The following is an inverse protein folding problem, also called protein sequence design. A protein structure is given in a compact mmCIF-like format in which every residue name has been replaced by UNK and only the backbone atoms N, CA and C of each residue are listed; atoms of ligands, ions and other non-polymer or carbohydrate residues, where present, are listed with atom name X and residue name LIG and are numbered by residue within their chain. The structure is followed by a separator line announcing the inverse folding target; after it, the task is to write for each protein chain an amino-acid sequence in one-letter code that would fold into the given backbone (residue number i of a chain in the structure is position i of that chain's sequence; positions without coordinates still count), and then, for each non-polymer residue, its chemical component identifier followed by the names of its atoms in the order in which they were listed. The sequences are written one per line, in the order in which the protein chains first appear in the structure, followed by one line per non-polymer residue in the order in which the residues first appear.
data_IF_333701112604
#
_entry.id   IF_333701112604
#
_cell.length_a   1.000
_cell.length_b   1.000
_cell.length_c   1.000
_cell.angle_alpha   90.00
_cell.angle_beta   90.00
_cell.angle_gamma   90.00
#
_symmetry.space_group_name_H-M   'P 1'
#
loop_
_entity.id
_entity.type
_entity.pdbx_description
1 polymer ?
#
# COMPACT_ATOMS: atom_id res chain seq x y z
N UNK A 1 -9.42 25.15 -5.32
CA UNK A 1 -9.41 24.33 -6.40
C UNK A 1 -10.15 23.12 -6.80
N UNK A 2 -10.92 22.87 -7.57
CA UNK A 2 -11.59 21.37 -7.96
C UNK A 2 -10.39 20.18 -8.46
N UNK A 3 -11.02 19.00 -7.97
CA UNK A 3 -10.36 17.57 -8.39
C UNK A 3 -10.61 17.41 -9.37
N UNK A 4 -9.56 17.27 -10.58
CA UNK A 4 -9.98 16.47 -11.58
C UNK A 4 -10.20 14.80 -11.37
N UNK A 5 -10.36 14.21 -12.06
CA UNK A 5 -10.64 12.52 -12.17
C UNK A 5 -9.14 12.45 -12.76
N UNK A 6 -8.44 11.24 -12.18
CA UNK A 6 -7.51 10.62 -12.34
C UNK A 6 -7.27 9.75 -12.15
N UNK A 7 -5.96 8.95 -13.25
CA UNK A 7 -5.22 7.21 -12.88
C UNK A 7 -4.22 7.47 -12.35
N UNK A 8 -3.62 6.32 -11.35
CA UNK A 8 -2.58 6.06 -10.52
C UNK A 8 -1.83 5.03 -10.78
N UNK A 9 -0.49 5.21 -11.65
CA UNK A 9 -0.25 4.04 -11.68
C UNK A 9 0.92 3.93 -10.75
N UNK A 10 0.85 3.05 -9.48
CA UNK A 10 2.13 2.86 -8.58
C UNK A 10 2.98 1.61 -8.35
N UNK A 11 4.33 1.47 -8.63
CA UNK A 11 5.19 0.08 -8.80
C UNK A 11 6.17 0.11 -7.61
N UNK A 12 6.35 -1.30 -7.44
CA UNK A 12 6.86 -1.13 -6.23
C UNK A 12 7.89 -1.99 -5.97
N UNK A 13 9.04 -2.49 -5.85
CA UNK A 13 9.46 -3.82 -5.53
C UNK A 13 9.78 -4.46 -4.15
N UNK A 14 9.82 -5.16 -3.67
CA UNK A 14 10.20 -6.05 -2.50
C UNK A 14 11.48 -7.17 -2.67
N UNK A 15 12.25 -7.06 -1.47
CA UNK A 15 13.81 -8.00 -1.39
C UNK A 15 13.43 -8.42 -0.55
N UNK A 16 13.81 -9.86 -0.61
CA UNK A 16 13.64 -10.84 0.46
C UNK A 16 12.57 -11.21 1.99
N UNK A 17 11.43 -10.93 1.34
CA UNK A 17 9.99 -11.21 1.78
C UNK A 17 8.80 -10.79 1.09
N UNK A 18 7.69 -11.01 1.86
CA UNK A 18 6.29 -11.59 1.42
C UNK A 18 5.50 -9.81 1.84
N UNK A 19 5.30 -8.65 1.42
CA UNK A 19 4.63 -7.76 1.39
C UNK A 19 3.18 -8.16 1.91
N UNK A 20 2.36 -8.93 1.38
CA UNK A 20 0.90 -9.18 1.69
C UNK A 20 0.91 -10.97 1.83
N UNK A 21 1.17 -11.59 3.35
CA UNK A 21 1.00 -13.01 2.66
C UNK A 21 -0.78 -13.34 3.09
N UNK A 22 -0.89 -14.52 2.54
CA UNK A 22 -2.15 -14.97 2.03
C UNK A 22 -2.73 -15.73 3.25
N UNK A 23 -3.22 -15.02 4.50
CA UNK A 23 -3.88 -16.18 5.99
C UNK A 23 -4.03 -17.03 5.55
N UNK A 24 -4.84 -17.77 4.64
CA UNK A 24 -5.58 -18.84 3.84
C UNK A 24 -4.69 -19.83 3.64
N UNK A 25 -2.98 -19.42 3.41
CA UNK A 25 -2.44 -20.56 2.41
C UNK A 25 -0.75 -20.13 3.23
N UNK A 26 -0.91 -20.26 4.60
CA UNK A 26 0.40 -20.89 5.68
C UNK A 26 0.92 -19.73 5.66
N UNK A 27 0.24 -18.54 5.78
CA UNK A 27 1.24 -17.10 4.97
C UNK A 27 2.00 -17.18 3.93
N UNK A 28 2.06 -17.81 2.51
CA UNK A 28 2.81 -17.73 1.55
C UNK A 28 2.28 -16.48 0.51
N UNK A 29 3.13 -16.06 -0.21
CA UNK A 29 2.47 -15.16 -1.25
C UNK A 29 1.13 -15.37 -1.87
N UNK A 30 0.52 -14.30 -1.81
CA UNK A 30 -1.38 -14.57 -2.42
C UNK A 30 -0.84 -14.52 -4.08
N UNK A 31 -1.74 -15.39 -4.47
CA UNK A 31 -1.93 -16.04 -6.20
C UNK A 31 -3.26 -16.01 -6.07
N UNK A 32 -3.61 -15.04 -7.14
CA UNK A 32 -5.41 -14.93 -7.68
C UNK A 32 -5.72 -16.12 -8.91
N UNK A 33 -4.02 -16.04 -9.98
CA UNK A 33 -3.90 -16.60 -11.21
C UNK A 33 -3.48 -17.94 -10.99
N UNK A 34 -3.44 -18.96 -11.68
CA UNK A 34 -3.33 -20.35 -11.49
C UNK A 34 -1.55 -19.97 -11.88
N UNK A 35 -1.54 -21.45 -11.24
CA UNK A 35 0.18 -21.66 -11.06
C UNK A 35 0.68 -20.98 -12.74
N UNK A 36 0.34 -21.83 -13.76
CA UNK A 36 1.28 -21.99 -14.94
C UNK A 36 1.78 -20.15 -14.78
N UNK A 37 0.57 -18.91 -14.86
CA UNK A 37 0.89 -17.87 -14.66
C UNK A 37 2.10 -17.17 -14.14
N UNK A 38 1.79 -18.05 -12.93
CA UNK A 38 3.17 -17.60 -11.85
C UNK A 38 3.49 -16.27 -11.01
N UNK A 39 2.55 -15.26 -11.69
CA UNK A 39 2.48 -13.91 -11.08
C UNK A 39 1.45 -14.24 -9.45
N UNK A 40 2.24 -13.42 -9.01
CA UNK A 40 1.63 -13.20 -7.42
C UNK A 40 0.84 -11.77 -7.33
N UNK A 41 0.49 -10.95 -6.04
CA UNK A 41 -0.88 -10.22 -5.83
C UNK A 41 -0.76 -9.88 -4.50
N UNK A 42 -0.95 -8.22 -4.90
CA UNK A 42 -1.54 -7.82 -3.23
C UNK A 42 -2.44 -7.23 -3.25
N UNK A 43 -3.21 -7.34 -2.35
CA UNK A 43 -4.48 -6.49 -2.38
C UNK A 43 -3.86 -5.07 -1.80
N UNK A 44 -5.33 -4.14 -2.36
CA UNK A 44 -5.64 -3.08 -2.27
C UNK A 44 -5.51 -2.86 -1.32
N UNK A 45 -6.03 -2.81 0.03
CA UNK A 45 -5.98 -2.72 1.16
C UNK A 45 -4.11 -2.95 1.60
N UNK A 46 -3.85 -2.90 1.44
CA UNK A 46 -2.14 -3.36 1.91
C UNK A 46 -1.55 -2.11 1.39
N UNK A 47 -1.87 -1.49 0.58
CA UNK A 47 -1.50 -0.09 -0.42
C UNK A 47 -1.71 1.00 0.68
N UNK A 48 -3.54 0.72 1.00
CA UNK A 48 -3.72 1.82 2.13
C UNK A 48 -3.36 1.89 2.95
N UNK A 49 -3.00 0.63 3.77
CA UNK A 49 -2.69 0.59 4.89
C UNK A 49 -0.76 0.79 4.80
N UNK A 50 0.05 1.09 3.65
CA UNK A 50 1.36 1.54 3.80
C UNK A 50 1.14 2.98 3.92
N UNK A 51 -0.02 4.18 3.43
CA UNK A 51 -0.62 5.54 3.07
C UNK A 51 -0.68 5.43 4.35
N UNK A 52 -1.64 4.71 5.22
CA UNK A 52 -2.18 4.95 6.49
C UNK A 52 -1.14 4.88 7.64
N UNK A 53 0.09 4.41 7.56
CA UNK A 53 1.14 4.21 8.62
C UNK A 53 1.51 5.46 8.66
N UNK A 54 1.99 6.04 7.32
CA UNK A 54 2.78 6.94 6.80
C UNK A 54 2.39 8.16 7.68
N UNK A 55 1.35 8.59 6.93
CA UNK A 55 0.50 9.62 7.39
C UNK A 55 -0.16 9.80 9.15
N UNK A 56 0.20 8.36 9.27
CA UNK A 56 0.00 8.25 11.01
C UNK A 56 1.17 8.62 11.81
N UNK A 57 2.47 8.20 10.82
CA UNK A 57 3.47 8.43 11.77
C UNK A 57 3.73 10.18 11.55
N UNK A 58 3.58 11.14 10.42
CA UNK A 58 3.93 12.01 9.72
C UNK A 58 3.27 13.46 10.95
N UNK A 59 1.69 12.54 10.81
CA UNK A 59 0.74 13.67 11.35
C UNK A 59 -0.24 12.82 13.12
N UNK A 60 0.78 12.69 13.38
CA UNK A 60 0.08 11.51 14.95
C UNK A 60 -0.88 12.07 15.56
N UNK A 61 -0.80 13.57 15.66
CA UNK A 61 -2.24 14.46 15.88
C UNK A 61 -2.51 15.17 15.26
N UNK A 62 -2.66 14.48 13.77
CA UNK A 62 -3.56 15.45 12.95
C UNK A 62 -3.42 16.53 11.92
N UNK A 63 -1.72 17.04 12.01
CA UNK A 63 -1.47 18.28 11.83
C UNK A 63 -1.40 19.41 12.33
N UNK A 64 -1.17 20.73 11.81
CA UNK A 64 -1.49 21.78 12.48
C UNK A 64 -3.16 22.06 12.17
N UNK A 65 -3.65 21.80 11.26
CA UNK A 65 -5.35 21.71 11.16
C UNK A 65 -5.90 21.59 12.04
N UNK A 66 -5.32 19.97 12.66
CA UNK A 66 -6.11 18.73 12.99
C UNK A 66 -6.74 18.19 11.72
N UNK A 67 -6.42 17.80 10.88
CA UNK A 67 -7.21 17.41 9.38
C UNK A 67 -6.42 16.02 8.63
N UNK A 68 -5.65 15.73 9.50
CA UNK A 68 -5.00 14.67 8.69
C UNK A 68 -4.89 13.18 9.78
N UNK A 69 -6.07 12.90 10.71
CA UNK A 69 -5.73 11.62 11.41
C UNK A 69 -5.86 10.84 10.83
N UNK A 70 -5.95 9.32 11.36
CA UNK A 70 -6.02 8.16 10.65
C UNK A 70 -6.94 7.42 11.85
N UNK A 71 -8.25 6.99 10.84
CA UNK A 71 -9.25 6.55 11.51
C UNK A 71 -9.15 4.82 11.44
N UNK A 72 -8.25 4.39 10.24
CA UNK A 72 -8.16 2.84 10.41
C UNK A 72 -6.83 2.23 11.14
N UNK A 73 -6.87 2.57 12.39
CA UNK A 73 -5.50 2.24 13.16
C UNK A 73 -5.84 1.58 14.58
N UNK A 74 -5.21 0.70 15.16
CA UNK A 74 -5.74 -0.01 16.25
C UNK A 74 -4.65 1.06 17.64
N UNK A 75 -5.59 1.18 18.17
CA UNK A 75 -5.67 1.89 20.04
C UNK A 75 -5.77 1.68 20.71
N UNK A 76 -5.42 1.39 22.03
CA UNK A 76 -5.87 0.64 23.22
C UNK A 76 -6.04 1.92 24.07
N UNK A 77 -6.50 1.40 25.36
CA UNK A 77 -6.96 1.99 26.19
C UNK A 77 -5.79 1.84 27.37
N UNK A 78 -5.53 2.81 28.31
CA UNK A 78 -4.33 2.15 29.18
C UNK A 78 -4.33 0.99 29.95
N UNK A 79 -5.77 0.36 30.26
CA UNK A 79 -6.09 -1.02 30.78
C UNK A 79 -5.67 -1.95 29.17
N UNK A 80 -5.41 -1.67 28.55
CA UNK A 80 -4.88 -2.61 26.96
C UNK A 80 -6.03 -2.91 26.49
N UNK A 81 -7.06 -2.36 26.49
CA UNK A 81 -8.05 -2.46 25.61
C UNK A 81 -8.58 -2.42 24.21
N UNK A 82 -8.55 -3.26 23.20
CA UNK A 82 -8.71 -2.38 21.82
C UNK A 82 -10.08 -1.75 21.88
N UNK A 83 -9.73 -0.13 20.97
CA UNK A 83 -11.02 0.16 20.83
C UNK A 83 -11.19 0.14 19.34
N UNK A 84 -13.03 0.08 19.43
CA UNK A 84 -13.79 -0.32 18.31
C UNK A 84 -14.27 0.96 17.75
N UNK A 85 -14.86 0.97 17.18
CA UNK A 85 -14.93 2.11 15.34
C UNK A 85 -15.07 3.18 16.03
N UNK A 86 -16.44 2.83 16.93
CA UNK A 86 -17.08 4.33 17.79
C UNK A 86 -16.10 4.81 18.66
N UNK A 87 -15.15 4.27 19.83
CA UNK A 87 -14.78 4.76 20.81
C UNK A 87 -13.36 5.54 19.79
N UNK A 88 -12.83 5.34 18.99
CA UNK A 88 -11.84 5.35 18.39
C UNK A 88 -12.66 6.83 17.45
N UNK A 89 -13.44 6.75 16.68
CA UNK A 89 -14.00 8.29 16.33
C UNK A 89 -14.27 9.01 17.42
N UNK A 90 -14.86 8.96 18.86
CA UNK A 90 -15.10 9.58 19.45
C UNK A 90 -13.90 10.49 20.21
N UNK A 91 -12.84 9.38 20.33
CA UNK A 91 -11.46 10.13 20.73
C UNK A 91 -10.77 11.22 19.53
N UNK A 92 -11.01 10.82 18.40
CA UNK A 92 -10.24 11.18 17.17
C UNK A 92 -10.75 12.52 17.23
N UNK A 93 -12.46 12.60 17.13
CA UNK A 93 -13.17 14.12 17.04
C UNK A 93 -12.78 15.18 18.28
N UNK A 94 -12.70 14.35 19.84
CA UNK A 94 -11.77 15.03 20.72
C UNK A 94 -10.71 15.63 20.53
N UNK A 95 -9.73 15.03 20.12
CA UNK A 95 -8.49 15.27 19.33
C UNK A 95 -8.28 16.21 18.67
N UNK A 96 -9.21 16.41 17.91
CA UNK A 96 -9.65 17.96 16.90
C UNK A 96 -10.27 18.63 17.24
N UNK A 97 -10.52 18.73 18.54
CA UNK A 97 -11.53 20.03 19.08
C UNK A 97 -12.66 20.17 18.53
N UNK A 98 -13.58 18.91 18.17
CA UNK A 98 -14.88 18.83 17.23
C UNK A 98 -15.83 18.16 18.28
N UNK A 99 -16.73 18.55 18.14
CA UNK A 99 -17.93 18.20 19.38
C UNK A 99 -18.26 16.58 18.44
N UNK A 100 -18.13 15.29 19.45
CA UNK A 100 -18.42 14.39 19.24
C UNK A 100 -20.33 13.51 19.29
N UNK A 101 -21.07 14.62 19.50
CA UNK A 101 -22.25 14.96 19.36
C UNK A 101 -23.24 15.34 18.58
N UNK A 102 -22.79 15.75 16.86
CA UNK A 102 -22.87 16.51 15.61
C UNK A 102 -22.21 15.06 14.89
N UNK A 103 -23.10 15.27 13.51
CA UNK A 103 -22.75 14.21 12.56
C UNK A 103 -21.67 13.64 12.27
N UNK A 104 -21.17 12.50 12.76
CA UNK A 104 -20.04 11.96 12.67
C UNK A 104 -19.11 11.52 11.55
N UNK A 105 -20.56 11.45 10.48
CA UNK A 105 -19.79 11.30 9.20
C UNK A 105 -19.04 12.70 8.61
N UNK A 106 -19.25 13.31 8.53
CA UNK A 106 -19.64 14.94 8.15
C UNK A 106 -17.93 14.77 9.37
N UNK A 107 -17.96 14.86 10.37
CA UNK A 107 -16.68 15.44 11.07
C UNK A 107 -15.64 14.56 10.85
N UNK A 108 -15.49 13.54 10.71
CA UNK A 108 -14.67 12.28 10.42
C UNK A 108 -14.46 12.34 8.84
N UNK A 109 -14.87 12.77 7.91
CA UNK A 109 -14.45 13.49 6.68
C UNK A 109 -13.41 14.57 6.94
N UNK A 110 -13.89 15.84 7.68
CA UNK A 110 -13.31 16.68 7.67
C UNK A 110 -11.97 16.49 8.71
N UNK A 111 -11.71 15.61 9.54
CA UNK A 111 -10.48 15.32 10.45
C UNK A 111 -9.71 14.34 10.55
N UNK A 112 -10.03 13.29 9.61
CA UNK A 112 -9.39 12.44 9.06
C UNK A 112 -9.38 11.60 7.74
N UNK A 113 -8.09 11.89 7.16
CA UNK A 113 -7.23 11.54 6.05
C UNK A 113 -7.58 10.34 5.40
N UNK A 114 -7.22 9.87 5.81
CA UNK A 114 -8.11 7.93 5.39
C UNK A 114 -9.30 7.67 5.21
N UNK A 115 -10.32 8.81 5.88
CA UNK A 115 -11.86 8.44 5.66
C UNK A 115 -12.67 9.51 4.30
N UNK A 116 -11.51 10.78 4.32
CA UNK A 116 -11.92 11.31 3.20
C UNK A 116 -11.39 10.59 2.00
N UNK A 117 -10.11 10.35 1.72
CA UNK A 117 -9.80 9.43 0.98
C UNK A 117 -9.82 8.43 0.78
N UNK A 118 -10.06 8.09 1.19
CA UNK A 118 -10.67 6.00 0.90
C UNK A 118 -11.76 5.65 1.58
N UNK A 119 -12.24 6.62 1.98
CA UNK A 119 -13.62 6.16 2.57
C UNK A 119 -13.68 5.16 3.99
N UNK A 120 -15.35 5.13 4.48
CA UNK A 120 -15.35 3.94 5.35
C UNK A 120 -16.52 3.73 5.73
N UNK A 121 -16.49 2.02 6.78
CA UNK A 121 -17.75 1.75 6.79
C UNK A 121 -17.97 1.95 7.94
N UNK A 122 -18.80 2.61 8.64
CA UNK A 122 -19.05 2.87 9.99
C UNK A 122 -20.09 2.31 10.41
N UNK A 123 -20.32 1.44 11.41
CA UNK A 123 -21.40 0.71 11.81
C UNK A 123 -21.15 0.18 13.68
N UNK A 124 -21.92 0.91 14.19
CA UNK A 124 -22.38 1.07 15.71
C UNK A 124 -23.47 1.09 15.61
N UNK A 125 -23.75 1.08 17.19
CA UNK A 125 -25.03 0.79 17.91
C UNK A 125 -26.09 2.12 17.66
N UNK A 126 -25.26 3.42 17.86
CA UNK A 126 -25.50 4.64 17.62
C UNK A 126 -25.51 5.04 16.31
N UNK A 127 -25.25 4.74 15.53
CA UNK A 127 -25.29 4.86 14.55
C UNK A 127 -24.60 4.22 12.97
N UNK A 128 -25.30 4.24 11.81
CA UNK A 128 -24.71 3.56 10.96
C UNK A 128 -24.20 4.77 9.37
N UNK A 129 -22.87 4.67 8.56
CA UNK A 129 -22.99 5.41 7.69
C UNK A 129 -21.93 4.90 6.64
N UNK A 130 -22.33 4.64 5.39
CA UNK A 130 -21.21 4.01 4.56
C UNK A 130 -20.87 5.23 3.50
N UNK A 131 -19.40 5.60 3.56
CA UNK A 131 -18.60 6.65 3.06
C UNK A 131 -17.88 5.83 2.01
N UNK A 132 -18.11 6.04 0.21
CA UNK A 132 -17.27 5.57 -0.48
C UNK A 132 -15.90 6.69 -0.72
N UNK A 133 -14.46 6.56 -0.48
CA UNK A 133 -13.69 7.55 -1.03
C UNK A 133 -13.49 8.29 -2.66
N UNK A 134 -12.88 8.78 -2.63
CA UNK A 134 -13.05 8.88 -4.07
C UNK A 134 -11.29 8.54 -4.55
N UNK A 135 -10.17 7.62 -3.79
CA UNK A 135 -9.22 6.92 -4.13
C UNK A 135 -9.55 5.68 -3.76
N UNK A 136 -9.36 5.05 -5.36
CA UNK A 136 -10.13 3.36 -5.51
C UNK A 136 -8.40 2.87 -5.78
N UNK A 137 -8.08 1.35 -5.28
CA UNK A 137 -7.04 1.45 -5.93
C UNK A 137 -7.23 0.03 -6.18
N UNK A 138 -7.07 -0.60 -7.17
CA UNK A 138 -6.81 -2.46 -7.75
C UNK A 138 -6.10 -3.39 -6.99
N UNK A 139 -6.29 -4.32 -7.43
CA UNK A 139 -5.18 -5.36 -7.30
C UNK A 139 -4.25 -4.99 -7.77
N UNK A 140 -2.86 -5.24 -6.77
CA UNK A 140 -1.60 -5.16 -7.45
C UNK A 140 -0.90 -6.61 -7.95
N UNK A 141 -0.40 -6.86 -8.96
CA UNK A 141 -0.08 -7.82 -9.55
C UNK A 141 1.61 -7.68 -9.88
N UNK A 142 2.26 -8.71 -9.76
CA UNK A 142 3.54 -8.91 -10.36
C UNK A 142 4.21 -8.54 -11.79
N UNK A 143 4.80 -7.97 -12.58
CA UNK A 143 4.97 -7.75 -13.46
C UNK A 143 5.96 -9.17 -14.30
N UNK A 144 6.20 -9.67 -13.69
CA UNK A 144 6.72 -10.72 -13.65
C UNK A 144 6.48 -12.20 -12.69
N UNK A 145 6.70 -13.52 -13.49
CA UNK A 145 6.33 -14.51 -12.66
C UNK A 145 7.27 -14.79 -11.49
N UNK A 146 7.20 -14.74 -10.25
CA UNK A 146 7.73 -15.29 -8.90
C UNK A 146 7.39 -16.32 -8.37
N UNK A 147 9.04 -17.19 -7.88
CA UNK A 147 8.54 -18.74 -7.07
C UNK A 147 9.09 -18.13 -5.91
N UNK A 148 8.30 -18.71 -4.64
CA UNK A 148 8.46 -18.02 -3.35
C UNK A 148 9.47 -19.44 -2.93
N UNK A 149 10.45 -19.16 -1.91
CA UNK A 149 11.22 -19.88 -1.35
C UNK A 149 11.01 -20.05 -0.04
N UNK A 150 10.93 -21.56 0.47
CA UNK A 150 10.93 -21.58 1.74
C UNK A 150 12.83 -21.77 2.35
N UNK A 151 12.77 -21.05 3.29
CA UNK A 151 13.93 -20.74 4.48
C UNK A 151 13.20 -20.98 5.67
N UNK A 152 14.31 -21.82 6.16
CA UNK A 152 14.45 -22.12 7.52
C UNK A 152 15.73 -21.21 8.51
N UNK A 153 15.21 -20.76 9.80
CA UNK A 153 16.21 -20.14 10.69
C UNK A 153 15.80 -20.65 12.17
N UNK A 154 16.92 -20.33 13.03
CA UNK A 154 16.98 -20.89 14.20
C UNK A 154 16.98 -19.46 15.14
N UNK A 155 16.61 -19.52 16.48
CA UNK A 155 16.13 -18.72 17.22
C UNK A 155 17.10 -18.98 18.59
N UNK A 156 17.90 -18.46 19.27
CA UNK A 156 18.62 -19.24 20.11
C UNK A 156 17.73 -19.32 21.51
N UNK A 157 17.03 -18.49 21.83
CA UNK A 157 15.45 -19.23 22.54
C UNK A 157 14.66 -20.07 22.42
N UNK A 158 14.78 -21.17 22.92
CA UNK A 158 13.40 -22.03 23.00
C UNK A 158 12.15 -21.89 23.19
N UNK A 159 10.97 -21.73 22.52
CA UNK A 159 9.67 -21.36 22.97
C UNK A 159 9.31 -22.44 24.26
N UNK A 160 9.74 -23.52 24.10
CA UNK A 160 9.48 -24.19 25.69
C UNK A 160 10.23 -23.71 26.70
N UNK A 161 9.46 -23.10 28.03
CA UNK A 161 10.28 -22.85 29.20
C UNK A 161 10.40 -24.05 29.86
N UNK A 162 11.57 -23.88 30.57
CA UNK A 162 11.82 -24.65 31.72
C UNK A 162 10.74 -25.44 32.17
N UNK A 163 10.73 -26.74 32.49
CA UNK A 163 9.67 -27.00 33.97
C UNK A 163 10.39 -27.95 34.86
N UNK A 164 9.93 -27.28 36.06
CA UNK A 164 10.38 -28.68 37.21
C UNK A 164 9.97 -30.18 36.71
N UNK A 165 10.75 -30.99 36.47
CA UNK A 165 10.52 -32.53 36.52
C UNK A 165 10.13 -33.40 37.37
N UNK A 166 9.47 -34.38 37.72
CA UNK A 166 8.98 -34.97 38.93
C UNK A 166 10.12 -35.25 40.10
N UNK A 167 11.71 -35.28 39.31
CA UNK A 167 12.84 -35.33 40.78
C UNK A 167 13.35 -34.23 40.68
N UNK A 168 12.43 -32.88 40.69
CA UNK A 168 13.15 -31.14 41.47
C UNK A 168 14.52 -31.43 39.84
N UNK A 169 14.52 -32.05 39.61
CA UNK A 169 15.28 -31.22 38.29
C UNK A 169 14.83 -30.37 36.88
N UNK A 170 15.13 -29.42 36.73
CA UNK A 170 14.81 -28.21 35.78
C UNK A 170 14.96 -29.19 34.34
N UNK A 171 14.08 -29.16 33.92
CA UNK A 171 13.96 -29.76 32.50
C UNK A 171 13.59 -28.95 31.03
N UNK A 172 14.51 -28.27 30.80
CA UNK A 172 14.31 -27.38 29.06
C UNK A 172 14.77 -27.98 27.90
N UNK A 173 15.06 -27.62 26.99
CA UNK A 173 15.54 -27.39 25.46
C UNK A 173 16.99 -26.98 25.36
N UNK A 174 17.42 -28.05 24.88
CA UNK A 174 19.30 -27.96 24.92
C UNK A 174 19.27 -27.18 23.76
N UNK A 175 18.30 -27.21 22.29
CA UNK A 175 18.53 -26.20 21.57
C UNK A 175 17.15 -25.03 21.26
N UNK A 176 17.62 -24.15 20.95
CA UNK A 176 16.63 -23.04 20.44
C UNK A 176 15.71 -23.35 19.29
N UNK A 177 14.64 -22.58 19.32
CA UNK A 177 13.54 -23.14 18.16
C UNK A 177 14.30 -22.67 17.00
N UNK A 178 13.64 -23.58 15.98
CA UNK A 178 13.13 -23.52 14.68
C UNK A 178 12.79 -22.53 13.89
N UNK A 179 12.34 -22.00 13.57
CA UNK A 179 11.49 -21.13 12.57
C UNK A 179 11.17 -21.25 11.06
N UNK A 180 10.72 -21.06 10.46
CA UNK A 180 10.45 -21.82 9.24
C UNK A 180 9.37 -20.48 7.97
N UNK A 181 9.36 -20.07 6.78
CA UNK A 181 8.81 -18.60 6.42
C UNK A 181 8.81 -19.27 4.85
N UNK A 182 8.12 -18.24 3.98
CA UNK A 182 8.33 -18.09 2.71
C UNK A 182 9.02 -17.07 2.40
N UNK A 183 9.45 -16.88 1.77
CA UNK A 183 10.34 -15.62 1.35
C UNK A 183 9.94 -15.57 0.01
N UNK A 184 10.02 -13.80 -1.16
CA UNK A 184 10.77 -13.71 -2.09
C UNK A 184 11.58 -13.01 -2.24
N UNK A 185 12.77 -13.81 -3.10
CA UNK A 185 13.70 -13.05 -3.17
C UNK A 185 13.44 -11.79 -3.98
N UNK A 186 13.01 -11.95 -4.87
CA UNK A 186 12.53 -9.91 -5.30
C UNK A 186 11.35 -10.10 -6.20
N UNK A 187 10.89 -9.37 -6.08
CA UNK A 187 9.06 -9.06 -7.02
C UNK A 187 8.88 -7.75 -7.13
N UNK A 188 8.36 -7.13 -8.63
CA UNK A 188 7.96 -5.95 -9.07
C UNK A 188 6.45 -5.93 -9.20
N UNK A 189 5.89 -5.13 -8.02
CA UNK A 189 4.35 -5.11 -8.64
C UNK A 189 4.06 -4.18 -9.38
N UNK A 190 3.03 -3.84 -10.15
CA UNK A 190 2.34 -2.66 -10.53
C UNK A 190 0.98 -2.45 -9.77
N UNK A 191 0.14 -1.38 -9.51
CA UNK A 191 -0.69 -1.21 -8.79
C UNK A 191 -1.85 -0.17 -9.59
N UNK A 192 -2.67 -0.58 -10.08
CA UNK A 192 -3.43 0.84 -11.03
C UNK A 192 -4.68 1.45 -9.65
N UNK A 193 -4.75 2.63 -9.65
CA UNK A 193 -5.46 3.33 -8.65
C UNK A 193 -6.45 4.78 -9.71
N UNK A 194 -7.49 4.85 -8.99
CA UNK A 194 -8.36 6.46 -9.76
C UNK A 194 -9.06 7.23 -8.60
N UNK A 195 -8.92 8.49 -9.34
CA UNK A 195 -9.63 9.13 -7.95
C UNK A 195 -10.55 9.84 -8.74
N UNK A 196 -11.70 9.40 -8.52
CA UNK A 196 -13.26 10.44 -8.86
C UNK A 196 -13.16 11.54 -8.26
N UNK A 197 -13.43 12.46 -9.43
CA UNK A 197 -13.43 14.13 -9.02
C UNK A 197 -14.68 14.15 -8.19
N UNK A 198 -15.93 13.55 -8.76
CA UNK A 198 -17.37 13.69 -8.06
C UNK A 198 -17.69 13.54 -6.90
N UNK A 199 -16.96 11.96 -6.02
CA UNK A 199 -17.17 12.09 -4.96
C UNK A 199 -15.99 12.54 -4.29
N UNK A 200 -14.78 13.05 -4.94
CA UNK A 200 -13.85 13.95 -3.98
C UNK A 200 -14.32 15.50 -3.82
N UNK A 201 -15.58 15.93 -4.52
CA UNK A 201 -16.21 16.69 -4.23
C UNK A 201 -17.18 16.51 -3.36
N UNK A 202 -17.61 15.27 -2.90
CA UNK A 202 -19.04 15.19 -1.81
C UNK A 202 -17.79 14.78 -0.64
N UNK A 203 -16.96 14.45 -0.54
CA UNK A 203 -15.97 14.01 0.41
C UNK A 203 -15.16 14.97 0.94
N UNK A 204 -14.91 16.13 0.26
CA UNK A 204 -14.02 17.49 0.31
C UNK A 204 -12.04 16.60 -0.11
N UNK A 205 -11.85 15.85 -0.49
CA UNK A 205 -10.91 15.61 -0.69
C UNK A 205 -10.21 17.17 -1.23
N UNK A 206 -8.93 17.46 -0.59
CA UNK A 206 -7.97 18.81 -1.64
C UNK A 206 -7.41 18.17 -2.01
N UNK A 207 -6.57 19.40 -2.75
CA UNK A 207 -5.34 18.93 -3.88
C UNK A 207 -4.09 18.52 -2.78
N UNK A 208 -4.32 19.22 -1.70
CA UNK A 208 -3.10 18.78 -0.30
C UNK A 208 -3.08 16.95 0.25
N UNK A 209 -4.34 16.84 -0.09
CA UNK A 209 -4.87 15.24 0.49
C UNK A 209 -4.09 14.70 -1.15
N UNK A 210 -4.55 14.79 -2.19
CA UNK A 210 -4.23 13.80 -3.17
C UNK A 210 -1.77 14.09 -3.10
N UNK A 211 -1.59 15.60 -2.92
CA UNK A 211 -0.31 15.36 -2.89
C UNK A 211 -0.15 14.53 -1.22
N UNK A 212 -0.44 14.26 -0.32
CA UNK A 212 -0.08 13.26 0.81
C UNK A 212 -0.57 11.74 0.28
N UNK A 213 -1.34 11.86 -0.56
CA UNK A 213 -1.51 10.36 -1.14
C UNK A 213 -0.72 10.32 -2.04
N UNK A 214 -0.22 10.58 -2.76
CA UNK A 214 1.18 10.32 -3.63
C UNK A 214 2.31 10.56 -2.94
N UNK A 215 3.06 11.17 -2.17
CA UNK A 215 3.86 10.94 -1.01
C UNK A 215 3.84 9.72 -0.22
N UNK A 216 2.66 9.25 0.28
CA UNK A 216 1.99 8.47 1.29
C UNK A 216 2.55 7.30 0.65
N UNK A 217 2.51 7.09 -1.04
CA UNK A 217 2.70 6.18 -1.62
C UNK A 217 4.16 5.67 -1.90
N UNK A 218 4.74 6.80 -1.95
CA UNK A 218 6.17 6.80 -2.03
C UNK A 218 6.96 6.26 -0.32
N UNK A 219 6.51 7.57 0.53
CA UNK A 219 7.28 7.30 1.67
C UNK A 219 6.60 6.31 2.31
N UNK A 220 5.45 5.97 2.08
CA UNK A 220 5.06 5.17 3.12
C UNK A 220 5.39 3.09 2.73
N UNK A 221 5.98 3.11 1.55
CA UNK A 221 6.31 2.03 1.13
C UNK A 221 8.30 1.62 2.00
N UNK A 222 8.47 2.73 2.10
CA UNK A 222 9.74 3.05 2.37
C UNK A 222 9.45 2.85 4.15
N UNK A 223 8.62 3.33 4.61
CA UNK A 223 8.65 3.54 6.19
C UNK A 223 7.66 2.06 6.67
N UNK A 224 7.16 1.73 5.69
CA UNK A 224 6.18 0.48 6.45
C UNK A 224 7.41 -1.27 6.37
N UNK A 225 8.46 -0.69 6.97
CA UNK A 225 9.64 -1.80 7.30
C UNK A 225 8.91 -2.97 8.33
N UNK A 226 8.95 -4.64 7.78
CA UNK A 226 8.94 -5.81 9.06
C UNK A 226 9.84 -6.83 8.66
N UNK A 227 10.41 -7.57 9.58
CA UNK A 227 11.44 -8.86 8.75
C UNK A 227 10.42 -9.43 7.75
N UNK A 228 9.17 -10.06 7.58
CA UNK A 228 8.67 -10.73 7.60
C UNK A 228 7.85 -10.05 5.89
N UNK A 229 7.73 -8.87 6.16
CA UNK A 229 7.58 -8.01 4.60
C UNK A 229 8.50 -7.60 3.50
N UNK A 230 10.12 -8.05 4.18
CA UNK A 230 10.85 -8.04 3.33
C UNK A 230 11.49 -6.25 2.88
N UNK A 231 12.39 -5.93 2.81
CA UNK A 231 13.13 -4.57 2.05
C UNK A 231 12.26 -3.85 1.21
N UNK A 232 11.34 -2.82 0.98
CA UNK A 232 10.64 -2.78 -0.08
C UNK A 232 10.99 -0.90 -0.75
N UNK A 233 11.03 -1.08 -1.98
CA UNK A 233 11.26 0.54 -2.49
C UNK A 233 10.22 0.89 -3.58
N UNK A 234 9.64 1.95 -3.48
CA UNK A 234 8.73 2.26 -4.10
C UNK A 234 10.04 2.41 -5.79
N UNK A 235 9.68 2.11 -7.56
CA UNK A 235 10.18 2.43 -8.54
C UNK A 235 9.67 3.68 -9.35
N UNK A 236 8.46 3.20 -9.41
CA UNK A 236 7.50 4.20 -10.48
C UNK A 236 6.20 4.21 -9.68
N UNK A 237 6.24 5.91 -10.06
CA UNK A 237 4.58 6.33 -9.92
C UNK A 237 4.55 7.58 -10.87
N UNK A 238 3.32 7.39 -11.43
CA UNK A 238 2.82 8.48 -12.21
C UNK A 238 1.01 8.46 -12.28
N UNK A 239 0.86 9.96 -11.96
CA UNK A 239 -0.57 10.83 -11.69
C UNK A 239 -1.16 11.08 -12.77
N UNK A 240 -2.37 10.58 -13.61
CA UNK A 240 -2.50 11.15 -14.95
C UNK A 240 -4.11 11.62 -14.74
N UNK A 241 -4.25 13.12 -14.65
CA UNK A 241 -4.93 13.91 -14.39
C UNK A 241 -5.92 14.27 -16.20
N UNK A 242 -7.10 14.22 -15.87
CA UNK A 242 -8.42 14.64 -16.96
C UNK A 242 -9.43 15.55 -16.79
N UNK A 243 -9.37 16.21 -18.38
CA UNK A 243 -10.04 17.25 -18.34
C UNK A 243 -11.53 16.62 -18.28
N UNK A 244 -12.18 15.60 -18.40
CA UNK A 244 -13.27 15.22 -18.54
C UNK A 244 -13.64 14.42 -17.14
N UNK A 245 -14.32 14.99 -16.02
CA UNK A 245 -14.32 13.93 -14.71
C UNK A 245 -15.54 12.58 -15.16
N UNK A 246 -15.60 11.96 -16.39
CA UNK A 246 -16.21 11.14 -16.63
C UNK A 246 -15.51 10.53 -17.44
N UNK A 247 -14.10 10.34 -18.17
CA UNK A 247 -13.10 9.56 -18.96
C UNK A 247 -12.19 9.14 -17.90
N UNK A 248 -11.14 7.89 -18.11
CA UNK A 248 -10.18 7.32 -17.71
C UNK A 248 -9.34 6.62 -19.85
N UNK A 249 -8.59 6.52 -19.29
CA UNK A 249 -7.74 5.46 -19.82
C UNK A 249 -7.97 4.24 -19.56
N UNK A 250 -7.91 4.03 -18.32
CA UNK A 250 -8.58 2.34 -18.27
C UNK A 250 -6.98 1.70 -16.99
N UNK A 251 -6.98 0.75 -17.63
CA UNK A 251 -5.04 -0.69 -17.31
C UNK A 251 -4.06 0.18 -17.28
N UNK A 252 -3.92 1.11 -17.22
CA UNK A 252 -2.24 2.03 -17.21
C UNK A 252 -1.43 0.74 -17.00
N UNK A 253 -1.26 -0.06 -16.35
CA UNK A 253 -0.44 -1.11 -16.07
C UNK A 253 -0.18 -1.94 -17.09
N UNK A 254 -1.07 -2.31 -18.64
CA UNK A 254 -1.14 -2.73 -19.65
C UNK A 254 -0.10 -2.66 -19.95
N UNK A 255 0.31 -1.18 -20.44
CA UNK A 255 0.65 -0.48 -21.06
C UNK A 255 2.31 -0.14 -20.76
N UNK A 256 2.84 -1.15 -19.59
CA UNK A 256 4.48 -0.91 -18.90
C UNK A 256 4.65 -2.33 -19.00
N UNK A 257 5.90 -2.63 -19.11
CA UNK A 257 6.42 -4.19 -19.76
C UNK A 257 7.83 -3.78 -18.31
N UNK A 258 8.07 -5.41 -18.13
CA UNK A 258 9.21 -5.17 -17.64
C UNK A 258 10.22 -6.08 -18.25
N UNK A 259 11.52 -5.17 -18.58
CA UNK A 259 12.77 -6.43 -18.97
C UNK A 259 13.18 -6.68 -18.16
N UNK A 260 13.67 -7.94 -17.38
CA UNK A 260 13.95 -9.06 -18.71
C UNK A 260 13.18 -9.44 -18.86
N UNK A 261 12.58 -10.09 -19.83
CA UNK A 261 11.92 -10.78 -20.71
C UNK A 261 11.46 -12.26 -19.69
N UNK A 262 9.93 -12.49 -19.69
CA UNK A 262 9.52 -13.39 -18.92
C UNK A 262 10.48 -15.13 -18.75
N UNK A 263 10.85 -15.31 -20.12
CA UNK A 263 11.69 -16.65 -19.79
C UNK A 263 12.91 -16.43 -18.94
N UNK A 264 13.62 -14.90 -18.57
CA UNK A 264 14.56 -14.92 -17.78
C UNK A 264 14.30 -14.98 -16.40
N UNK A 265 13.26 -14.53 -15.90
CA UNK A 265 12.14 -14.74 -14.84
C UNK A 265 12.29 -16.16 -14.34
N UNK A 266 11.89 -16.92 -15.86
CA UNK A 266 11.52 -18.54 -15.16
C UNK A 266 13.16 -19.59 -15.36
N UNK A 267 13.88 -18.86 -15.62
CA UNK A 267 15.01 -19.70 -15.99
C UNK A 267 15.81 -19.78 -14.63
N UNK A 268 17.06 -20.22 -14.79
CA UNK A 268 18.21 -20.56 -13.44
C UNK A 268 18.32 -19.57 -12.73
N UNK A 269 18.60 -18.32 -13.03
CA UNK A 269 19.49 -16.71 -12.50
C UNK A 269 18.05 -15.85 -12.97
N UNK A 270 17.21 -15.99 -11.74
CA UNK A 270 16.43 -14.70 -12.33
C UNK A 270 16.69 -13.07 -11.87
N UNK A 271 16.85 -12.04 -12.05
CA UNK A 271 16.83 -10.44 -11.16
C UNK A 271 16.43 -10.75 -10.17
N UNK A 272 17.31 -10.24 -8.89
CA UNK A 272 17.62 -10.33 -7.88
C UNK A 272 17.69 -8.81 -7.05
N UNK A 273 17.86 -7.74 -8.00
CA UNK A 273 17.90 -6.33 -7.92
C UNK A 273 17.71 -5.24 -8.71
N UNK A 274 17.37 -3.92 -8.26
CA UNK A 274 16.52 -3.07 -9.18
C UNK A 274 17.80 -2.37 -10.69
N UNK A 275 19.03 -2.71 -10.08
CA UNK A 275 19.82 -2.70 -11.56
C UNK A 275 19.63 -3.64 -12.73
N UNK A 276 19.17 -5.04 -12.26
CA UNK A 276 19.52 -5.60 -13.33
C UNK A 276 17.79 -5.62 -14.17
N UNK A 277 16.77 -4.71 -13.25
CA UNK A 277 15.65 -4.71 -14.54
C UNK A 277 15.54 -3.33 -15.20
N UNK A 278 14.94 -3.44 -15.94
CA UNK A 278 14.46 -1.96 -16.53
C UNK A 278 12.82 -1.87 -16.82
N UNK A 279 11.72 -0.74 -16.58
CA UNK A 279 10.75 -0.57 -16.80
C UNK A 279 10.43 -0.07 -18.74
N UNK A 280 10.14 -0.65 -19.20
CA UNK A 280 9.58 -0.02 -20.53
C UNK A 280 8.31 0.38 -20.64
N UNK A 281 8.47 1.89 -20.79
CA UNK A 281 6.95 2.73 -20.54
C UNK A 281 6.77 3.35 -22.04
N UNK A 282 7.07 2.44 -23.15
CA UNK A 282 7.16 3.31 -24.57
C UNK A 282 5.60 2.92 -25.37
N UNK A 283 4.74 1.85 -24.54
CA UNK A 283 3.50 1.81 -24.85
C UNK A 283 2.39 2.59 -23.98
N UNK A 284 3.29 3.27 -22.89
CA UNK A 284 1.92 4.29 -22.12
C UNK A 284 2.44 5.24 -22.69
N UNK A 285 3.63 5.84 -22.53
CA UNK A 285 3.66 7.02 -23.94
C UNK A 285 3.19 7.48 -24.71
N UNK A 286 2.76 6.80 -25.55
CA UNK A 286 1.81 6.45 -26.80
C UNK A 286 0.65 7.07 -26.49
N UNK A 287 0.03 6.04 -25.25
CA UNK A 287 -1.34 6.19 -24.93
C UNK A 287 -1.54 7.35 -24.50
N UNK A 288 -0.85 8.27 -23.62
CA UNK A 288 -0.68 9.18 -22.98
C UNK A 288 -0.73 10.59 -24.00
N UNK A 289 0.26 10.30 -24.97
CA UNK A 289 0.55 11.02 -26.19
C UNK A 289 -0.99 11.72 -27.06
N UNK A 290 -1.54 10.39 -27.28
CA UNK A 290 -2.63 10.27 -28.15
C UNK A 290 -3.66 10.52 -27.58
N UNK A 291 -4.13 10.91 -26.47
CA UNK A 291 -5.29 11.29 -25.87
C UNK A 291 -5.38 12.38 -25.01
N UNK A 292 -6.70 13.33 -26.42
CA UNK A 292 -6.71 14.70 -25.79
C UNK A 292 -7.29 14.91 -24.71
N UNK A 293 -7.83 13.92 -23.63
CA UNK A 293 -8.63 14.47 -21.90
C UNK A 293 -7.94 14.58 -21.51
N UNK A 294 -6.22 14.19 -21.59
CA UNK A 294 -4.98 14.50 -20.60
C UNK A 294 -4.97 15.91 -20.26
N UNK A 295 -5.30 16.36 -19.33
CA UNK A 295 -4.96 17.60 -18.28
C UNK A 295 -3.52 17.62 -18.04
N UNK A 296 -3.44 16.95 -17.45
CA UNK A 296 -1.64 17.06 -16.66
C UNK A 296 -1.47 15.57 -16.30
N UNK A 297 0.29 15.31 -16.47
CA UNK A 297 0.49 14.35 -15.79
C UNK A 297 1.90 14.53 -15.40
N UNK A 298 1.96 13.94 -14.63
CA UNK A 298 3.31 13.73 -13.33
C UNK A 298 3.87 12.75 -13.04
N UNK A 299 5.33 12.21 -13.16
CA UNK A 299 5.86 10.87 -12.45
C UNK A 299 7.21 11.17 -11.91
N UNK A 300 7.32 10.32 -10.82
CA UNK A 300 8.62 9.77 -10.02
C UNK A 300 8.73 8.54 -10.44
N UNK A 301 10.11 8.36 -10.49
CA UNK A 301 11.38 7.59 -10.68
C UNK A 301 12.12 7.15 -9.45
N UNK A 302 12.47 5.87 -8.91
CA UNK A 302 13.87 5.70 -8.25
C UNK A 302 14.90 5.69 -8.88
N UNK A 303 16.06 6.26 -8.55
CA UNK A 303 17.22 6.77 -9.26
C UNK A 303 17.92 5.69 -9.58
N UNK A 304 18.13 4.44 -9.13
CA UNK A 304 18.52 3.26 -9.93
C UNK A 304 17.51 2.48 -10.91
N UNK A 305 16.62 2.97 -11.11
CA UNK A 305 15.49 2.26 -11.79
C UNK A 305 15.87 2.13 -13.27
N UNK A 306 16.29 1.83 -14.55
CA UNK A 306 16.27 1.86 -15.92
C UNK A 306 14.51 2.06 -16.18
N UNK A 307 14.15 3.21 -17.29
CA UNK A 307 13.42 3.37 -17.79
C UNK A 307 13.78 3.29 -19.10
N UNK A 308 12.94 2.28 -20.12
CA UNK A 308 13.39 2.53 -21.49
C UNK A 308 11.66 3.24 -22.10
N UNK A 309 12.00 3.98 -22.74
CA UNK A 309 10.73 4.87 -23.72
C UNK A 309 10.39 6.50 -23.52
N UNK A 310 9.99 7.04 -23.71
CA UNK A 310 9.62 8.49 -23.53
C UNK A 310 8.46 8.40 -23.14
N UNK A 311 7.85 9.38 -22.07
CA UNK A 311 6.86 9.20 -21.40
C UNK A 311 6.59 11.53 -21.33
N UNK A 312 5.97 11.44 -21.74
CA UNK A 312 5.19 12.94 -22.41
C UNK A 312 4.51 13.22 -20.87
N UNK A 313 5.06 13.43 -20.05
CA UNK A 313 5.02 13.73 -18.15
C UNK A 313 5.94 14.93 -17.83
N UNK A 314 5.37 15.54 -16.78
CA UNK A 314 6.34 16.47 -16.01
C UNK A 314 7.14 14.85 -14.97
N UNK A 315 8.51 15.03 -14.90
CA UNK A 315 9.50 14.59 -13.92
C UNK A 315 9.79 14.97 -12.87
N UNK A 316 8.92 14.22 -11.81
CA UNK A 316 8.93 15.33 -10.24
C UNK A 316 9.90 14.70 -9.26
N UNK A 317 10.64 15.46 -8.76
CA UNK A 317 11.70 14.82 -8.00
C UNK A 317 10.88 14.05 -6.96
N UNK A 318 11.29 13.13 -6.09
CA UNK A 318 10.93 12.18 -5.23
C UNK A 318 11.09 13.19 -3.85
N UNK A 319 9.94 12.75 -2.91
CA UNK A 319 9.67 13.21 -1.66
C UNK A 319 10.87 13.15 -0.56
#
# INVERSE_FOLDING_TARGET
MSINSAEILFVKCVKDGIPNRDPLNDSDARRIFGEEDGRISLSDVSIKRDVRDYVLAKYPDGGGDKKDFVFCREERTEDGELLGRGTLAQRILERAGRSSKTDVRKNLMEVAFDVRVFGAVYSVKNGTFHQTGPVQFGWAHSLHPVQTKYVQGTVVMPSKDIKEGESGKEKGSQQGTIWTTYTLPFAVFAMPGVINASIAAETGVSPDDVELLLEGLWKGTQHRQARGRGIQQPLFLIHVEYSDPFYRIGYLEDYIKIHPERSVWLGSIPPTSIRDIALNVTDLGRVIRNCPKVARVRYWTHPEVKMNGDLPAEHCTPW
#
